data_IF_234590898697
#
_entry.id   IF_234590898697
#
_cell.length_a   1.000
_cell.length_b   1.000
_cell.length_c   1.000
_cell.angle_alpha   90.00
_cell.angle_beta   90.00
_cell.angle_gamma   90.00
#
_symmetry.space_group_name_H-M   'P 1'
#
loop_
_entity.id
_entity.type
_entity.pdbx_description
1 polymer ?
#
# COMPACT_ATOMS: atom_id res chain seq x y z
N UNK A 1 -30.35 -42.68 53.56
CA UNK A 1 -29.01 -42.30 52.45
C UNK A 1 -29.56 -42.41 51.31
N UNK A 2 -29.54 -40.94 50.71
CA UNK A 2 -29.43 -41.12 49.42
C UNK A 2 -29.53 -39.77 48.73
N UNK A 3 -28.17 -40.08 47.63
CA UNK A 3 -27.06 -38.84 47.40
C UNK A 3 -27.63 -37.70 46.40
N UNK A 4 -26.64 -36.49 47.49
CA UNK A 4 -27.06 -35.00 46.56
C UNK A 4 -26.64 -35.27 45.50
N UNK A 5 -26.96 -34.89 44.38
CA UNK A 5 -26.58 -34.97 42.54
C UNK A 5 -26.93 -33.50 42.07
N UNK A 6 -26.05 -32.88 42.97
CA UNK A 6 -25.20 -31.44 42.16
C UNK A 6 -24.63 -31.63 41.04
N UNK A 7 -25.80 -31.68 39.25
CA UNK A 7 -25.24 -31.73 38.40
C UNK A 7 -25.19 -29.77 37.74
N UNK A 8 -23.93 -29.57 38.27
CA UNK A 8 -23.25 -28.41 37.48
C UNK A 8 -23.78 -27.97 36.68
N UNK A 9 -24.95 -26.89 35.86
CA UNK A 9 -24.63 -26.95 34.36
C UNK A 9 -23.98 -25.96 34.05
N UNK A 10 -23.25 -26.87 32.72
CA UNK A 10 -21.58 -26.17 32.22
C UNK A 10 -22.56 -25.59 30.99
N UNK A 11 -22.78 -24.26 31.36
CA UNK A 11 -22.75 -23.55 30.16
C UNK A 11 -21.90 -22.57 29.85
N UNK A 12 -21.12 -23.81 28.70
CA UNK A 12 -20.48 -23.34 27.57
C UNK A 12 -20.80 -22.52 26.54
N UNK A 13 -20.54 -20.93 27.28
CA UNK A 13 -20.88 -19.79 26.69
C UNK A 13 -20.15 -19.75 25.45
N UNK A 14 -20.17 -20.45 24.43
CA UNK A 14 -19.01 -19.76 22.69
C UNK A 14 -19.61 -18.64 22.58
N UNK A 15 -18.88 -17.37 23.42
CA UNK A 15 -19.44 -16.16 22.95
C UNK A 15 -18.22 -16.01 21.83
N UNK A 16 -19.10 -16.34 20.58
CA UNK A 16 -18.05 -16.24 19.07
C UNK A 16 -18.27 -14.42 18.86
N UNK A 17 -17.37 -14.05 19.67
CA UNK A 17 -16.74 -12.59 19.75
C UNK A 17 -16.49 -12.44 17.94
N UNK A 18 -17.24 -12.11 17.46
CA UNK A 18 -16.18 -11.19 15.92
C UNK A 18 -15.02 -10.73 16.15
N UNK A 19 -13.89 -11.98 16.30
CA UNK A 19 -12.40 -11.40 15.97
C UNK A 19 -12.86 -10.55 14.02
N UNK A 20 -13.09 -8.91 14.80
CA UNK A 20 -12.86 -8.06 13.41
C UNK A 20 -11.08 -8.86 13.62
N UNK A 21 -10.72 -9.42 12.90
CA UNK A 21 -9.62 -9.37 12.12
C UNK A 21 -9.37 -8.21 11.36
N UNK A 22 -9.08 -7.02 11.90
CA UNK A 22 -8.67 -6.15 11.32
C UNK A 22 -7.18 -6.20 11.14
N UNK A 23 -6.71 -7.04 9.99
CA UNK A 23 -5.67 -7.21 9.31
C UNK A 23 -4.92 -5.68 9.14
N UNK A 24 -4.14 -5.02 10.14
CA UNK A 24 -3.49 -3.93 10.09
C UNK A 24 -2.41 -4.82 9.28
N UNK A 25 -2.36 -5.38 8.11
CA UNK A 25 -1.13 -5.43 6.84
C UNK A 25 0.21 -3.86 7.64
N UNK A 26 0.92 -3.51 8.26
CA UNK A 26 1.91 -2.97 8.32
C UNK A 26 2.59 -3.54 6.73
N UNK A 27 2.50 -2.85 5.37
CA UNK A 27 3.08 -2.98 4.36
C UNK A 27 2.49 -3.32 3.46
N UNK A 28 1.00 -3.56 3.23
CA UNK A 28 0.61 -3.16 1.73
C UNK A 28 0.11 -2.01 1.21
N UNK A 29 0.07 -1.96 0.05
CA UNK A 29 -0.89 -0.92 -0.62
C UNK A 29 -2.19 -1.25 -0.96
N UNK A 30 -3.03 -0.40 -0.51
CA UNK A 30 -3.89 -0.25 -0.77
C UNK A 30 -4.39 -1.22 -2.21
N UNK A 31 -5.56 -1.72 -2.32
CA UNK A 31 -5.99 -2.15 -3.58
C UNK A 31 -6.42 -0.78 -5.34
N UNK A 32 -7.00 0.47 -4.45
CA UNK A 32 -6.65 1.39 -4.61
C UNK A 32 -5.54 2.15 -5.58
N UNK A 33 -4.58 1.94 -4.45
CA UNK A 33 -3.14 2.69 -5.24
C UNK A 33 -2.20 1.49 -6.10
N UNK A 34 -2.68 0.12 -5.85
CA UNK A 34 -2.23 -0.36 -6.59
C UNK A 34 -2.82 -0.62 -8.26
N UNK A 35 -4.25 -0.03 -8.83
CA UNK A 35 -4.86 -0.45 -9.65
C UNK A 35 -4.65 1.02 -10.20
N UNK A 36 -3.99 2.50 -9.71
CA UNK A 36 -3.85 3.60 -9.67
C UNK A 36 -2.29 3.84 -10.62
N UNK A 37 -1.38 2.64 -10.20
CA UNK A 37 -0.12 2.66 -10.79
C UNK A 37 -0.19 1.20 -11.78
N UNK A 38 -0.59 0.66 -11.61
CA UNK A 38 -0.85 -0.41 -12.62
C UNK A 38 -1.77 0.48 -13.72
N UNK A 39 -2.73 1.43 -13.53
CA UNK A 39 -3.52 2.11 -14.43
C UNK A 39 -2.65 3.00 -15.58
N UNK A 40 -1.63 3.96 -14.66
CA UNK A 40 -0.58 4.49 -15.08
C UNK A 40 0.60 4.00 -16.34
N UNK A 41 0.96 2.76 -15.86
CA UNK A 41 1.84 2.15 -16.45
C UNK A 41 1.40 1.51 -17.67
N UNK A 42 0.43 0.85 -17.67
CA UNK A 42 -0.40 0.00 -18.77
C UNK A 42 -0.72 1.32 -19.83
N UNK A 43 -1.43 2.53 -19.17
CA UNK A 43 -1.80 4.06 -20.51
C UNK A 43 -0.15 4.59 -20.74
N UNK A 44 1.30 3.98 -20.46
CA UNK A 44 2.39 4.54 -20.80
C UNK A 44 2.37 5.82 -19.98
N UNK A 45 1.83 5.99 -19.35
CA UNK A 45 2.62 7.52 -18.41
C UNK A 45 3.61 7.41 -17.62
N UNK A 46 4.63 6.12 -17.81
CA UNK A 46 5.24 6.20 -16.84
C UNK A 46 7.06 5.54 -17.70
N UNK A 47 6.86 6.36 -19.24
CA UNK A 47 7.46 5.10 -20.28
C UNK A 47 8.38 6.42 -20.73
N UNK A 48 8.27 7.83 -20.15
CA UNK A 48 8.78 9.13 -20.53
C UNK A 48 10.13 9.52 -19.20
N UNK A 49 10.49 11.09 -19.66
CA UNK A 49 11.96 11.10 -18.36
C UNK A 49 11.30 11.72 -17.78
N UNK A 50 10.76 10.87 -16.65
CA UNK A 50 10.30 10.99 -15.40
C UNK A 50 11.55 12.19 -14.68
N UNK A 51 10.82 13.16 -13.87
CA UNK A 51 11.96 13.90 -12.84
C UNK A 51 12.96 12.91 -12.12
N UNK A 52 14.60 13.70 -11.76
CA UNK A 52 14.91 13.32 -11.21
C UNK A 52 14.72 13.44 -9.91
N UNK A 53 15.42 12.91 -8.89
CA UNK A 53 15.28 13.04 -7.21
C UNK A 53 15.38 14.96 -6.93
N UNK A 54 16.18 14.84 -7.63
CA UNK A 54 16.50 16.78 -7.14
C UNK A 54 15.35 17.27 -7.89
N UNK A 55 14.77 17.29 -9.13
CA UNK A 55 13.71 18.54 -9.55
C UNK A 55 12.53 17.62 -8.75
N UNK A 56 12.19 16.46 -8.13
CA UNK A 56 11.35 16.19 -7.56
C UNK A 56 11.46 16.33 -5.98
N UNK A 57 12.79 16.77 -5.51
CA UNK A 57 12.49 17.59 -3.90
C UNK A 57 12.31 19.15 -4.47
N UNK A 58 12.76 19.72 -5.10
CA UNK A 58 12.50 21.00 -5.43
C UNK A 58 10.49 21.73 -5.80
N UNK A 59 10.28 20.19 -6.25
CA UNK A 59 8.94 20.52 -6.86
C UNK A 59 7.78 20.43 -5.62
N UNK A 60 8.65 18.93 -4.58
CA UNK A 60 7.59 18.94 -3.40
C UNK A 60 8.57 18.80 -2.47
N UNK A 61 8.36 19.41 -1.79
CA UNK A 61 9.87 19.90 -0.81
C UNK A 61 9.32 18.77 0.68
N UNK A 62 8.44 18.36 0.78
CA UNK A 62 8.26 17.24 1.94
C UNK A 62 6.96 16.26 1.57
N UNK A 63 7.78 15.10 0.56
CA UNK A 63 6.80 14.21 0.33
C UNK A 63 6.52 13.04 1.37
N UNK A 64 5.50 12.67 1.21
CA UNK A 64 4.57 11.76 1.90
C UNK A 64 4.71 10.63 1.19
N UNK A 65 5.03 9.59 0.95
CA UNK A 65 5.05 8.04 0.69
C UNK A 65 3.86 7.59 1.37
N UNK A 66 2.82 7.57 0.47
CA UNK A 66 1.79 6.62 0.73
C UNK A 66 2.03 5.22 0.69
N UNK A 67 2.46 4.94 0.00
CA UNK A 67 2.82 2.86 -0.06
C UNK A 67 3.82 2.84 -1.45
N UNK A 68 4.45 2.20 -0.72
CA UNK A 68 5.71 1.03 -1.60
C UNK A 68 5.13 -0.26 -2.49
N UNK A 69 4.63 -0.49 -3.80
CA UNK A 69 5.13 -1.45 -4.03
C UNK A 69 5.90 -2.25 -4.53
N UNK A 70 6.19 -3.16 -3.81
CA UNK A 70 7.85 -4.29 -4.36
C UNK A 70 6.41 -5.09 -5.17
N UNK A 71 7.18 -5.39 -6.52
CA UNK A 71 6.78 -6.47 -7.32
C UNK A 71 6.65 -7.40 -6.92
N UNK A 72 6.63 -8.35 -6.43
CA UNK A 72 7.16 -10.15 -6.37
C UNK A 72 6.92 -10.64 -7.79
N UNK A 73 5.24 -10.17 -8.43
CA UNK A 73 4.88 -10.25 -9.44
C UNK A 73 5.36 -10.37 -11.01
N UNK A 74 6.22 -9.25 -10.85
CA UNK A 74 6.85 -8.86 -12.35
C UNK A 74 8.27 -8.96 -12.37
N UNK A 75 9.03 -9.32 -11.55
CA UNK A 75 10.62 -10.20 -11.61
C UNK A 75 11.32 -9.09 -12.42
N UNK A 76 10.90 -7.68 -12.44
CA UNK A 76 11.47 -7.25 -13.37
C UNK A 76 12.70 -6.20 -12.81
N UNK A 77 12.50 -6.34 -11.43
CA UNK A 77 13.76 -5.35 -10.81
C UNK A 77 13.01 -4.01 -10.49
N UNK A 78 11.68 -3.77 -11.16
CA UNK A 78 11.06 -2.20 -10.64
C UNK A 78 10.39 -2.56 -8.92
N UNK A 79 10.40 -1.15 -8.43
CA UNK A 79 9.26 -0.91 -7.22
C UNK A 79 8.63 0.30 -7.68
N UNK A 80 7.53 0.58 -6.75
CA UNK A 80 6.63 1.50 -6.94
C UNK A 80 6.52 2.21 -6.05
N UNK A 81 6.43 3.83 -6.17
CA UNK A 81 6.05 4.02 -4.62
C UNK A 81 4.96 5.26 -4.90
N UNK A 82 3.95 5.34 -4.46
CA UNK A 82 3.05 6.30 -3.88
C UNK A 82 3.25 7.33 -3.59
N UNK A 83 3.39 9.18 -3.84
CA UNK A 83 3.73 9.97 -3.29
C UNK A 83 2.47 10.70 -2.88
N UNK A 84 1.99 11.39 -2.01
CA UNK A 84 0.84 12.51 -2.20
C UNK A 84 1.67 13.96 -1.62
N UNK A 85 1.56 14.98 -2.63
CA UNK A 85 1.25 15.93 -2.13
C UNK A 85 0.32 16.80 -0.94
N UNK A 86 0.96 16.80 0.51
CA UNK A 86 0.22 17.23 1.30
C UNK A 86 -1.39 17.36 1.18
N UNK A 87 -2.31 18.09 1.00
CA UNK A 87 -3.61 18.14 1.22
C UNK A 87 -4.16 18.49 0.26
N UNK A 88 -3.48 18.50 -1.07
CA UNK A 88 -3.81 18.47 -2.60
C UNK A 88 -4.24 16.90 -2.90
N UNK A 89 -4.59 16.72 -3.70
CA UNK A 89 -5.19 15.63 -4.65
C UNK A 89 -4.85 14.82 -5.92
N UNK A 90 -3.04 15.91 -5.66
CA UNK A 90 -2.12 15.29 -6.45
C UNK A 90 -1.16 14.12 -6.40
N UNK A 91 -1.06 13.12 -6.66
CA UNK A 91 -0.20 11.89 -6.88
C UNK A 91 1.10 11.92 -7.60
N UNK A 92 1.81 11.04 -6.98
CA UNK A 92 3.23 11.04 -7.91
C UNK A 92 3.67 9.50 -7.78
N UNK A 93 4.34 8.91 -8.53
CA UNK A 93 4.63 7.92 -8.77
C UNK A 93 6.51 7.59 -9.13
N UNK A 94 7.13 7.43 -7.90
CA UNK A 94 8.53 6.90 -8.18
C UNK A 94 8.36 5.18 -8.43
N UNK A 95 9.51 5.45 -9.68
CA UNK A 95 10.02 3.61 -10.45
C UNK A 95 10.99 3.72 -10.19
N UNK A 96 11.77 2.97 -8.54
CA UNK A 96 12.93 2.28 -8.64
C UNK A 96 13.40 1.20 -9.70
N UNK A 97 14.31 1.32 -10.67
CA UNK A 97 14.92 0.37 -11.12
C UNK A 97 16.17 -0.42 -10.35
N UNK A 98 15.91 -1.95 -10.01
CA UNK A 98 16.62 -2.65 -9.28
C UNK A 98 17.67 -2.96 -10.45
N UNK A 99 17.86 -2.94 -11.08
CA UNK A 99 19.20 -3.30 -12.15
C UNK A 99 19.91 -2.42 -12.06
N UNK A 100 19.62 -1.16 -12.32
CA UNK A 100 20.68 0.00 -12.17
C UNK A 100 20.68 1.16 -10.90
N UNK A 101 19.93 0.76 -10.18
CA UNK A 101 19.47 1.40 -8.76
C UNK A 101 19.01 3.32 -8.84
N UNK A 102 18.49 3.32 -10.40
CA UNK A 102 17.96 4.30 -10.77
C UNK A 102 16.54 4.84 -10.26
N UNK A 103 16.15 5.88 -9.98
CA UNK A 103 14.94 6.33 -9.69
C UNK A 103 14.29 7.97 -10.94
N UNK A 104 13.08 7.59 -10.87
CA UNK A 104 12.26 8.48 -11.50
C UNK A 104 11.12 8.70 -10.99
N UNK A 105 10.60 10.15 -11.09
CA UNK A 105 9.37 10.05 -10.72
C UNK A 105 8.88 11.09 -11.10
N UNK A 106 7.05 10.30 -11.66
CA UNK A 106 6.08 10.87 -12.39
C UNK A 106 5.20 11.35 -11.73
N UNK A 107 4.35 12.60 -12.59
CA UNK A 107 3.24 12.79 -12.18
C UNK A 107 3.75 14.93 -12.82
N UNK A 108 2.94 15.57 -12.02
CA UNK A 108 1.17 15.36 -10.92
C UNK A 108 0.39 14.35 -12.06
N UNK A 109 -0.36 13.67 -11.24
CA UNK A 109 -1.19 13.04 -11.53
C UNK A 109 -2.62 13.69 -10.86
N UNK A 110 -3.67 13.22 -11.23
CA UNK A 110 -4.93 13.73 -10.77
C UNK A 110 -4.99 12.75 -10.47
N UNK A 111 -6.00 12.26 -9.27
CA UNK A 111 -6.88 11.25 -8.28
C UNK A 111 -7.92 10.91 -9.77
#
# INVERSE_FOLDING_TARGET
MALKVFKVATILALVSSPFSAIANSDGACSESNFDFVMTKLNDNKLAGNGLTQEEFSKTIPNPSPVCEIKNDLMSDGLAFTVYKEGADSQLYISVYNGLNGSVKYFGPFEL
#
